data_IF_363152802020
#
_entry.id   IF_363152802020
#
_cell.length_a   1.000
_cell.length_b   1.000
_cell.length_c   1.000
_cell.angle_alpha   90.00
_cell.angle_beta   90.00
_cell.angle_gamma   90.00
#
_symmetry.space_group_name_H-M   'P 1'
#
loop_
_entity.id
_entity.type
_entity.pdbx_description
1 polymer ?
#
# COMPACT_ATOMS: atom_id res chain seq x y z
N UNK A 1 9.74 10.78 13.23
CA UNK A 1 9.39 10.45 11.59
C UNK A 1 8.42 9.56 11.30
N UNK A 2 7.12 9.62 11.26
CA UNK A 2 6.56 8.41 10.42
C UNK A 2 6.50 8.46 9.37
N UNK A 3 7.30 7.12 9.00
CA UNK A 3 7.43 6.18 6.76
C UNK A 3 6.33 5.48 7.23
N UNK A 4 5.78 5.68 5.50
CA UNK A 4 4.59 4.40 5.98
C UNK A 4 5.15 3.94 4.60
N UNK A 5 5.51 2.64 4.90
CA UNK A 5 5.77 1.62 3.56
C UNK A 5 4.71 0.31 3.40
N UNK A 6 3.98 0.89 2.17
CA UNK A 6 3.07 0.09 1.62
C UNK A 6 3.77 -0.86 0.71
N UNK A 7 3.22 -2.44 1.12
CA UNK A 7 3.62 -3.13 0.39
C UNK A 7 2.88 -3.88 -0.50
N UNK A 8 2.78 -4.26 -1.49
CA UNK A 8 2.46 -5.19 -2.40
C UNK A 8 2.35 -6.54 -2.40
N UNK A 9 1.67 -7.24 -2.17
CA UNK A 9 2.30 -8.65 -1.00
C UNK A 9 1.74 -10.03 -2.37
N UNK A 10 2.22 -10.88 -2.66
CA UNK A 10 1.52 -12.41 -3.02
C UNK A 10 2.35 -13.74 -2.08
N UNK A 11 0.85 -14.27 -2.13
CA UNK A 11 0.97 -15.13 -1.10
C UNK A 11 1.42 -15.59 0.28
N UNK A 12 2.53 -14.44 0.38
CA UNK A 12 2.75 -14.16 1.83
C UNK A 12 3.55 -13.19 1.74
N UNK A 13 3.48 -12.30 3.13
CA UNK A 13 4.58 -11.12 3.79
C UNK A 13 5.84 -11.11 3.17
N UNK A 14 6.60 -12.22 3.33
CA UNK A 14 7.52 -12.42 2.50
C UNK A 14 8.31 -12.32 0.92
N UNK A 15 6.70 -12.70 0.03
CA UNK A 15 6.66 -11.86 -1.26
C UNK A 15 6.70 -10.58 -1.60
N UNK A 16 7.03 -9.59 -1.31
CA UNK A 16 6.86 -8.60 -1.39
C UNK A 16 7.08 -8.52 -3.46
N UNK A 17 5.93 -7.94 -3.72
CA UNK A 17 5.74 -7.66 -5.42
C UNK A 17 6.35 -6.50 -5.65
N UNK A 18 5.67 -5.12 -4.80
CA UNK A 18 5.78 -4.01 -5.38
C UNK A 18 5.71 -3.21 -3.80
N UNK A 19 6.05 -2.08 -4.11
CA UNK A 19 6.59 -1.19 -2.98
C UNK A 19 5.42 0.54 -3.17
N UNK A 20 5.21 0.44 -2.10
CA UNK A 20 4.91 2.38 -1.89
C UNK A 20 5.84 2.72 -0.66
N UNK A 21 6.72 3.79 -0.81
CA UNK A 21 7.33 4.84 0.66
C UNK A 21 6.67 6.24 0.41
N UNK A 22 5.87 6.76 1.14
CA UNK A 22 5.65 8.05 1.56
C UNK A 22 6.14 8.41 2.77
N UNK A 23 7.18 9.23 2.57
CA UNK A 23 7.73 10.28 3.96
C UNK A 23 7.57 11.48 4.21
N UNK A 24 6.84 11.41 5.26
CA UNK A 24 6.16 12.14 6.42
C UNK A 24 6.96 13.36 7.00
N UNK A 25 8.31 13.43 6.86
CA UNK A 25 9.47 13.98 7.15
C UNK A 25 9.17 15.61 7.47
N UNK A 26 7.65 15.96 7.20
CA UNK A 26 7.42 17.61 6.92
C UNK A 26 6.49 17.75 7.87
N UNK A 27 5.78 17.13 8.88
CA UNK A 27 5.09 16.95 9.87
C UNK A 27 3.32 16.91 9.57
N UNK A 28 2.68 16.51 10.46
CA UNK A 28 0.71 16.42 10.12
C UNK A 28 0.17 16.46 8.79
N UNK A 29 0.33 16.32 8.27
CA UNK A 29 -0.02 16.43 6.52
C UNK A 29 -0.36 15.09 6.21
N UNK A 30 -1.70 14.76 6.08
CA UNK A 30 -1.63 13.43 5.04
C UNK A 30 -1.23 13.51 3.91
N UNK A 31 -0.37 12.60 3.48
CA UNK A 31 0.07 12.43 1.94
C UNK A 31 -0.69 11.56 0.92
N UNK A 32 -0.59 11.83 0.00
CA UNK A 32 -1.09 10.66 -1.29
C UNK A 32 0.19 10.29 -1.68
N UNK A 33 -0.05 8.94 -2.37
CA UNK A 33 0.80 8.14 -2.88
C UNK A 33 0.36 7.32 -3.81
N UNK A 34 1.30 6.89 -4.54
CA UNK A 34 0.29 5.79 -5.21
C UNK A 34 1.24 5.05 -6.02
N UNK A 35 1.28 3.48 -6.19
CA UNK A 35 2.30 2.28 -7.28
C UNK A 35 1.34 1.89 -8.05
N UNK A 36 1.57 1.41 -8.90
CA UNK A 36 1.01 0.32 -9.93
C UNK A 36 2.00 -1.09 -9.85
N UNK A 37 1.77 -2.19 -10.51
CA UNK A 37 2.39 -3.41 -11.10
C UNK A 37 1.44 -4.21 -11.37
N UNK A 38 1.92 -4.74 -13.09
CA UNK A 38 1.72 -5.82 -13.47
C UNK A 38 2.72 -6.94 -13.10
N UNK A 39 1.94 -8.26 -12.81
CA UNK A 39 2.05 -9.23 -12.28
C UNK A 39 1.84 -10.07 -13.12
N UNK A 40 2.21 -11.20 -13.18
CA UNK A 40 1.65 -12.75 -13.84
C UNK A 40 1.28 -13.66 -12.49
N UNK A 41 -0.05 -14.03 -12.83
CA UNK A 41 -0.43 -14.63 -11.78
C UNK A 41 -0.86 -15.90 -12.26
N UNK A 42 -0.70 -17.07 -11.07
CA UNK A 42 -1.26 -18.78 -11.45
C UNK A 42 -2.38 -18.85 -10.24
N UNK A 43 -3.03 -19.62 -10.72
CA UNK A 43 -4.07 -19.97 -10.27
C UNK A 43 -4.11 -20.56 -8.64
N UNK A 44 -5.00 -19.64 -7.59
CA UNK A 44 -4.75 -19.63 -6.33
C UNK A 44 -3.95 -18.78 -5.89
N UNK A 45 -3.07 -18.06 -6.81
CA UNK A 45 -2.46 -16.97 -6.09
C UNK A 45 -3.37 -15.68 -5.32
N UNK A 46 -2.93 -15.22 -4.36
CA UNK A 46 -3.27 -14.47 -3.53
C UNK A 46 -2.81 -12.81 -3.60
N UNK A 47 -3.29 -11.74 -3.52
CA UNK A 47 -2.73 -10.53 -3.73
C UNK A 47 -3.39 -9.71 -2.74
N UNK A 48 -2.75 -8.70 -1.50
CA UNK A 48 -3.28 -7.57 -1.03
C UNK A 48 -2.23 -6.96 -0.52
N UNK A 49 -2.48 -5.82 -0.02
CA UNK A 49 -1.92 -4.94 0.52
C UNK A 49 -1.27 -4.69 2.22
N UNK A 50 -0.44 -4.92 2.39
CA UNK A 50 0.57 -4.26 4.03
C UNK A 50 1.21 -3.21 4.30
N UNK A 51 0.34 -2.96 5.20
CA UNK A 51 0.74 -1.62 5.76
C UNK A 51 3.01 -1.88 6.82
N UNK A 52 3.78 -1.99 6.26
CA UNK A 52 4.84 -1.73 7.20
C UNK A 52 4.74 -0.86 8.11
N UNK A 53 4.62 -0.94 9.90
CA UNK A 53 4.99 0.11 10.45
C UNK A 53 6.21 0.42 10.77
N UNK A 54 6.62 1.35 9.89
CA UNK A 54 7.92 2.60 10.15
C UNK A 54 7.36 3.11 11.23
N UNK A 55 7.19 3.58 12.70
CA UNK A 55 7.10 3.78 13.42
C UNK A 55 5.09 4.03 13.73
N UNK A 56 4.76 5.16 13.66
CA UNK A 56 2.80 5.63 13.77
C UNK A 56 2.38 5.35 12.60
N UNK A 57 2.63 4.14 11.96
CA UNK A 57 2.73 3.30 10.39
C UNK A 57 0.93 3.29 10.18
N UNK A 58 -0.19 4.24 10.35
CA UNK A 58 -1.59 4.12 9.94
C UNK A 58 -1.57 4.41 8.36
N UNK A 59 -2.21 3.70 7.66
CA UNK A 59 -2.78 3.64 6.27
C UNK A 59 -4.64 4.10 6.64
N UNK A 60 -4.92 5.55 6.70
CA UNK A 60 -6.18 6.09 6.47
C UNK A 60 -7.36 5.98 5.43
N UNK A 61 -8.51 5.23 6.07
CA UNK A 61 -9.30 5.58 4.61
C UNK A 61 -10.99 5.94 5.89
N UNK A 62 -11.47 7.27 5.23
CA UNK A 62 -12.72 7.71 5.95
C UNK A 62 -12.52 8.07 7.32
N UNK A 63 -11.33 8.74 7.39
CA UNK A 63 -11.45 9.64 8.98
C UNK A 63 -11.51 11.15 8.74
N UNK A 64 -12.78 11.51 9.00
CA UNK A 64 -13.36 12.52 8.98
C UNK A 64 -13.93 13.27 7.51
N UNK A 65 -13.90 12.48 6.72
CA UNK A 65 -14.69 12.57 5.25
C UNK A 65 -13.72 12.86 4.13
N UNK A 66 -12.88 13.00 4.05
CA UNK A 66 -12.10 13.98 3.09
C UNK A 66 -10.85 13.03 2.64
N UNK A 67 -10.49 11.79 3.19
CA UNK A 67 -9.49 10.93 3.41
C UNK A 67 -9.80 9.29 2.70
N UNK A 68 -9.48 8.96 1.48
CA UNK A 68 -9.87 7.96 1.31
C UNK A 68 -8.09 7.13 0.36
N UNK A 69 -8.34 5.90 0.92
CA UNK A 69 -7.30 5.03 0.76
C UNK A 69 -7.89 3.93 -0.35
N UNK A 70 -7.14 3.70 -1.33
CA UNK A 70 -8.00 2.50 -2.77
C UNK A 70 -6.74 1.80 -2.99
N UNK A 71 -7.13 0.61 -3.53
CA UNK A 71 -6.75 -0.59 -4.07
C UNK A 71 -7.76 -1.53 -4.76
N UNK A 72 -7.14 -1.81 -6.03
CA UNK A 72 -7.94 -2.41 -7.31
C UNK A 72 -7.02 -3.20 -8.15
N UNK A 73 -7.78 -4.35 -8.99
CA UNK A 73 -6.79 -5.02 -9.38
C UNK A 73 -7.55 -5.58 -10.89
N UNK A 74 -7.38 -5.31 -11.97
CA UNK A 74 -7.65 -6.49 -13.17
C UNK A 74 -7.18 -7.43 -14.03
N UNK A 75 -7.84 -8.03 -15.10
CA UNK A 75 -6.96 -9.08 -15.36
C UNK A 75 -6.75 -8.00 -16.75
N UNK A 76 -5.44 -8.28 -17.21
CA UNK A 76 -4.55 -7.87 -18.55
C UNK A 76 -4.53 -9.16 -19.61
N UNK A 77 -5.08 -9.12 -20.58
CA UNK A 77 -4.67 -9.74 -21.51
C UNK A 77 -4.28 -9.00 -22.96
#
# INVERSE_FOLDING_TARGET
>A
MARYNVKIVLNSVANQIGYLVVDNSAGTAWRQGSTTIVIKLAAGDDVWVTCLPLGNSDIEGGHEGNLHSYFSGFLVN
#
